data_IF_793961803898
#
_entry.id   IF_793961803898
#
_cell.length_a   1.000
_cell.length_b   1.000
_cell.length_c   1.000
_cell.angle_alpha   90.00
_cell.angle_beta   90.00
_cell.angle_gamma   90.00
#
_symmetry.space_group_name_H-M   'P 1'
#
loop_
_entity.id
_entity.type
_entity.pdbx_description
1 polymer ?
#
# COMPACT_ATOMS: atom_id res chain seq x y z
N UNK A 1 15.59 26.46 65.40
CA UNK A 1 16.08 27.19 63.72
C UNK A 1 17.62 27.97 64.14
N UNK A 2 18.75 27.20 64.04
CA UNK A 2 19.41 28.16 63.94
C UNK A 2 19.60 29.10 62.75
N UNK A 3 20.99 30.18 62.83
CA UNK A 3 20.92 30.98 61.66
C UNK A 3 21.32 29.96 60.37
N UNK A 4 22.11 29.28 60.50
CA UNK A 4 22.80 28.20 60.01
C UNK A 4 21.74 27.67 58.60
N UNK A 5 20.71 26.91 59.51
CA UNK A 5 19.57 26.05 58.98
C UNK A 5 18.77 27.25 58.35
N UNK A 6 18.22 28.25 58.68
CA UNK A 6 18.04 29.35 58.03
C UNK A 6 18.69 29.43 56.48
N UNK A 7 20.07 30.20 56.28
CA UNK A 7 20.23 30.09 55.10
C UNK A 7 20.38 29.45 54.11
N UNK A 8 20.65 27.44 54.55
CA UNK A 8 20.53 26.52 54.12
C UNK A 8 18.76 25.94 53.63
N UNK A 9 18.26 26.35 54.37
CA UNK A 9 16.83 26.85 54.00
C UNK A 9 16.48 27.69 52.80
N UNK A 10 17.20 28.62 52.95
CA UNK A 10 16.64 29.61 51.93
C UNK A 10 17.36 29.38 50.21
N UNK A 11 19.09 28.58 50.27
CA UNK A 11 19.52 28.38 49.62
C UNK A 11 18.80 27.40 48.24
N UNK A 12 18.40 25.94 49.13
CA UNK A 12 17.31 25.37 49.24
C UNK A 12 16.14 25.65 48.58
N UNK A 13 15.17 26.33 48.78
CA UNK A 13 14.42 27.48 48.25
C UNK A 13 14.27 28.40 47.09
N UNK A 14 15.57 28.79 46.89
CA UNK A 14 16.46 29.51 45.85
C UNK A 14 16.21 27.87 44.04
N UNK A 15 16.84 27.03 45.06
CA UNK A 15 17.12 26.12 43.89
C UNK A 15 15.84 25.20 43.93
N UNK A 16 14.71 25.07 44.50
CA UNK A 16 13.63 24.71 44.38
C UNK A 16 12.38 25.77 42.78
N UNK A 17 13.04 27.33 43.42
CA UNK A 17 12.55 28.10 42.15
C UNK A 17 13.37 28.01 41.11
N UNK A 18 14.54 27.63 40.58
CA UNK A 18 14.97 27.11 39.75
C UNK A 18 14.73 26.32 39.03
N UNK A 19 14.51 24.88 40.05
CA UNK A 19 13.87 23.58 39.62
C UNK A 19 12.46 23.78 39.01
N UNK A 20 11.44 24.71 39.73
CA UNK A 20 10.36 25.30 38.93
C UNK A 20 10.31 25.92 37.71
N UNK A 21 11.29 26.68 37.70
CA UNK A 21 11.62 27.34 36.15
C UNK A 21 11.95 26.57 34.95
N UNK A 22 12.55 25.42 35.14
CA UNK A 22 13.01 24.72 34.31
C UNK A 22 12.14 23.77 34.38
N UNK A 23 10.93 23.20 35.11
CA UNK A 23 10.01 21.98 34.88
C UNK A 23 8.92 22.89 33.96
N UNK A 24 9.02 23.89 34.29
CA UNK A 24 7.80 24.55 33.28
C UNK A 24 8.17 24.84 32.74
N UNK A 25 9.10 25.19 31.67
CA UNK A 25 9.91 25.43 30.41
C UNK A 25 9.88 24.33 29.39
N UNK A 26 9.85 23.21 30.55
CA UNK A 26 9.77 21.47 29.80
C UNK A 26 8.69 21.30 29.63
N UNK A 27 7.48 21.67 30.53
CA UNK A 27 5.45 21.44 30.64
C UNK A 27 5.74 22.26 29.13
N UNK A 28 5.93 23.19 29.34
CA UNK A 28 4.90 24.26 27.90
C UNK A 28 5.88 23.84 26.67
N UNK A 29 6.88 23.31 26.54
CA UNK A 29 7.48 22.58 25.34
C UNK A 29 7.22 21.42 24.96
N UNK A 30 6.38 20.63 25.93
CA UNK A 30 6.01 19.13 25.08
C UNK A 30 4.45 19.21 25.25
N UNK A 31 4.34 20.53 26.29
CA UNK A 31 2.65 20.58 25.42
C UNK A 31 2.64 21.01 24.46
N UNK A 32 2.41 20.27 23.38
CA UNK A 32 2.06 20.72 21.77
C UNK A 32 0.73 21.70 21.83
N UNK A 33 0.30 22.39 20.80
CA UNK A 33 -0.20 23.34 20.37
C UNK A 33 -1.91 23.51 20.70
N UNK A 34 -2.57 22.11 20.92
CA UNK A 34 -3.94 21.84 20.62
C UNK A 34 -4.17 22.05 22.55
N UNK A 35 -4.65 22.94 23.07
CA UNK A 35 -4.80 23.58 24.03
C UNK A 35 -6.50 22.91 25.07
N UNK A 36 -7.51 22.41 23.66
CA UNK A 36 -8.92 22.00 24.25
C UNK A 36 -8.73 20.24 24.49
N UNK A 37 -8.44 19.70 25.52
CA UNK A 37 -8.33 18.75 25.72
C UNK A 37 -8.52 18.31 26.86
N UNK A 38 -9.61 17.37 27.62
CA UNK A 38 -9.45 17.49 29.65
C UNK A 38 -8.48 16.30 29.57
N UNK A 39 -7.41 15.91 28.82
CA UNK A 39 -5.71 15.19 29.09
C UNK A 39 -5.25 17.09 29.57
N UNK A 40 -5.54 17.72 28.79
CA UNK A 40 -4.48 18.78 29.60
C UNK A 40 -4.82 19.54 30.78
N UNK A 41 -5.80 18.86 31.05
CA UNK A 41 -6.32 20.18 32.26
C UNK A 41 -5.74 18.93 33.45
N UNK A 42 -5.94 17.77 33.70
CA UNK A 42 -5.32 16.58 34.09
C UNK A 42 -4.11 16.57 34.31
N UNK A 43 -3.45 17.26 33.45
CA UNK A 43 -1.54 17.40 33.39
C UNK A 43 -1.51 18.77 34.08
N UNK A 44 -2.51 19.89 33.88
CA UNK A 44 -1.67 21.07 34.71
C UNK A 44 -2.44 20.61 36.08
N UNK A 45 -2.99 19.79 36.66
CA UNK A 45 -3.30 19.76 37.44
C UNK A 45 -2.04 18.74 38.03
N UNK A 46 -1.87 17.92 37.47
CA UNK A 46 -0.91 16.81 38.22
C UNK A 46 0.26 17.64 37.97
N UNK A 47 0.70 18.39 37.19
CA UNK A 47 2.24 19.05 37.16
C UNK A 47 2.40 20.23 38.49
N UNK A 48 1.16 20.96 38.55
CA UNK A 48 1.06 21.70 40.11
C UNK A 48 0.99 20.70 41.46
N UNK A 49 0.74 19.50 41.17
CA UNK A 49 0.71 18.51 42.45
C UNK A 49 2.19 18.22 42.84
N UNK A 50 2.55 17.62 41.51
CA UNK A 50 4.20 16.98 41.86
C UNK A 50 5.25 18.21 41.72
N UNK A 51 4.94 19.04 41.58
CA UNK A 51 6.18 20.71 42.14
C UNK A 51 5.58 20.98 43.13
N UNK A 52 4.62 21.17 43.39
CA UNK A 52 4.06 21.23 44.69
C UNK A 52 4.80 20.21 45.83
N UNK A 53 4.26 19.05 45.26
CA UNK A 53 5.14 18.22 46.18
C UNK A 53 6.61 17.86 46.30
N UNK A 54 7.48 18.34 45.62
CA UNK A 54 8.61 18.26 45.09
C UNK A 54 9.63 19.25 46.05
N UNK A 55 8.59 20.27 45.89
CA UNK A 55 8.87 21.87 46.62
C UNK A 55 9.22 21.96 48.35
N UNK A 56 7.97 20.85 48.61
CA UNK A 56 7.25 20.46 50.02
C UNK A 56 8.09 19.54 50.83
N UNK A 57 8.50 18.39 49.73
CA UNK A 57 9.43 17.35 50.61
C UNK A 57 11.34 17.87 50.85
N UNK A 58 11.32 19.08 49.62
CA UNK A 58 13.02 19.45 49.69
C UNK A 58 12.31 20.66 51.41
N UNK A 59 11.77 21.39 51.07
CA UNK A 59 11.34 22.31 52.20
C UNK A 59 10.71 21.18 53.63
N UNK A 60 10.56 19.67 53.34
CA UNK A 60 10.64 19.05 54.61
C UNK A 60 11.70 18.47 55.19
N UNK A 61 12.67 18.20 54.45
CA UNK A 61 14.22 17.71 54.52
C UNK A 61 15.05 18.77 55.08
N UNK A 62 14.92 20.44 55.23
CA UNK A 62 15.81 21.48 55.36
C UNK A 62 15.13 22.35 56.87
N UNK A 63 13.70 22.21 56.59
CA UNK A 63 12.89 23.31 57.73
C UNK A 63 11.88 22.30 58.45
N UNK A 64 11.94 21.03 58.05
CA UNK A 64 10.98 20.41 58.71
C UNK A 64 9.25 20.63 58.23
N UNK A 65 9.36 21.29 57.21
CA UNK A 65 8.01 21.62 56.19
C UNK A 65 7.26 23.36 56.91
N UNK A 66 8.42 23.35 58.21
CA UNK A 66 7.81 25.07 58.51
C UNK A 66 7.39 25.98 57.10
N UNK A 67 6.62 26.36 56.88
CA UNK A 67 6.11 27.87 56.07
C UNK A 67 6.56 28.88 56.54
N UNK A 68 7.21 29.92 56.09
CA UNK A 68 7.85 31.29 56.24
C UNK A 68 7.62 31.89 55.51
N UNK A 69 7.45 33.36 55.49
CA UNK A 69 7.06 34.03 54.07
C UNK A 69 8.49 34.25 53.72
N UNK A 70 9.93 34.02 54.11
CA UNK A 70 11.17 34.23 53.03
C UNK A 70 11.42 33.10 51.98
N UNK A 71 10.84 31.94 52.63
CA UNK A 71 10.56 30.65 51.41
C UNK A 71 10.05 31.32 50.34
N UNK A 72 9.21 31.76 50.11
CA UNK A 72 8.41 32.40 48.85
C UNK A 72 9.08 33.09 48.32
N UNK A 73 9.80 34.14 49.51
CA UNK A 73 10.90 35.25 48.46
C UNK A 73 12.30 34.43 47.54
N UNK A 74 12.66 33.26 48.53
CA UNK A 74 13.98 32.27 47.96
C UNK A 74 13.09 32.05 46.75
N UNK A 75 11.98 31.04 46.60
CA UNK A 75 11.72 30.78 45.31
C UNK A 75 11.62 31.60 44.78
N UNK A 76 10.63 32.72 44.36
CA UNK A 76 10.89 34.18 43.78
C UNK A 76 11.54 34.55 43.38
N UNK A 77 12.84 34.71 44.28
CA UNK A 77 14.15 34.96 43.63
C UNK A 77 14.77 34.18 42.58
N UNK A 78 14.84 32.31 43.30
CA UNK A 78 15.54 31.41 42.40
C UNK A 78 14.52 30.94 41.21
N UNK A 79 13.22 31.30 40.80
CA UNK A 79 12.77 31.67 39.85
C UNK A 79 13.00 32.89 38.71
N UNK A 80 12.80 33.88 39.41
CA UNK A 80 13.62 34.99 38.77
C UNK A 80 14.85 35.20 37.93
N UNK A 81 15.89 34.34 38.79
CA UNK A 81 17.21 33.89 38.62
C UNK A 81 17.51 32.95 37.36
N UNK A 82 16.43 32.00 37.52
CA UNK A 82 16.44 31.35 36.04
C UNK A 82 15.99 31.73 35.02
N UNK A 83 14.72 32.55 34.99
CA UNK A 83 14.58 33.30 34.07
C UNK A 83 15.28 34.12 33.58
N UNK A 84 15.80 34.71 34.39
CA UNK A 84 17.40 36.01 33.64
C UNK A 84 18.36 35.16 33.37
N UNK A 85 18.97 34.38 33.83
CA UNK A 85 20.35 33.36 33.60
C UNK A 85 20.41 32.14 32.77
N UNK A 86 19.48 31.50 33.54
CA UNK A 86 19.82 29.93 32.94
C UNK A 86 18.72 29.74 32.47
N UNK A 87 17.64 30.22 31.89
CA UNK A 87 16.99 30.25 30.75
C UNK A 87 16.92 29.99 29.54
N UNK A 88 18.15 29.96 28.75
CA UNK A 88 18.34 30.37 27.58
C UNK A 88 19.37 28.90 27.82
N UNK A 89 20.26 28.65 28.28
CA UNK A 89 21.48 27.73 28.55
C UNK A 89 20.67 26.54 28.53
N UNK A 90 19.51 26.56 29.92
CA UNK A 90 18.45 25.36 29.54
C UNK A 90 17.46 24.96 28.63
N UNK A 91 17.37 25.94 27.83
CA UNK A 91 16.13 25.25 26.62
C UNK A 91 17.30 25.38 25.52
N UNK A 92 18.55 25.36 25.56
CA UNK A 92 19.26 25.01 24.60
C UNK A 92 19.90 23.55 24.59
N UNK A 93 20.25 22.86 25.72
CA UNK A 93 20.01 21.87 26.34
C UNK A 93 18.81 20.95 26.02
N UNK A 94 17.86 21.14 26.07
CA UNK A 94 16.51 20.96 26.43
C UNK A 94 16.36 20.46 24.89
N UNK A 95 16.57 21.76 24.36
CA UNK A 95 16.11 21.18 22.16
C UNK A 95 17.27 20.18 21.75
N UNK A 96 18.40 20.17 22.09
CA UNK A 96 19.75 19.44 21.89
C UNK A 96 19.44 17.95 22.37
N UNK A 97 18.72 17.49 23.63
CA UNK A 97 18.17 16.21 24.02
C UNK A 97 16.78 16.15 23.41
N UNK A 98 16.19 16.73 23.10
CA UNK A 98 15.04 16.35 22.19
C UNK A 98 15.36 16.12 20.95
N UNK A 99 16.06 16.55 20.21
CA UNK A 99 16.64 16.27 19.08
C UNK A 99 17.49 15.38 18.89
N UNK A 100 17.89 14.94 19.74
CA UNK A 100 18.88 14.25 19.96
C UNK A 100 18.18 12.46 19.84
N UNK A 101 17.14 12.59 20.81
CA UNK A 101 16.09 11.38 21.21
C UNK A 101 15.22 11.33 19.89
N UNK A 102 14.91 12.40 18.73
CA UNK A 102 14.04 11.90 18.03
C UNK A 102 15.40 11.63 16.92
N UNK A 103 16.27 12.19 16.84
CA UNK A 103 17.57 11.21 15.57
C UNK A 103 17.57 9.80 16.12
N UNK A 104 17.81 9.59 17.59
CA UNK A 104 17.89 7.97 17.63
C UNK A 104 16.95 7.33 17.17
N UNK A 105 15.49 7.68 17.63
CA UNK A 105 14.78 6.94 17.32
C UNK A 105 14.00 7.18 15.85
N UNK A 106 14.65 7.83 15.17
CA UNK A 106 14.55 7.93 13.41
C UNK A 106 15.18 6.54 12.75
N UNK A 107 16.52 7.06 13.65
CA UNK A 107 17.77 5.91 13.02
C UNK A 107 17.34 4.56 13.50
N UNK A 108 16.69 4.36 14.44
CA UNK A 108 16.42 2.86 15.02
C UNK A 108 15.15 2.39 13.97
N UNK A 109 13.65 3.44 14.13
CA UNK A 109 12.75 2.60 13.17
C UNK A 109 13.69 2.87 11.64
N UNK A 110 14.67 3.60 10.82
CA UNK A 110 15.08 3.12 10.07
C UNK A 110 16.01 1.98 9.57
N UNK A 111 16.79 1.46 10.43
CA UNK A 111 17.62 0.05 10.89
C UNK A 111 16.61 -0.81 11.12
N UNK A 112 15.55 -0.88 11.82
CA UNK A 112 14.71 -2.05 12.05
C UNK A 112 13.57 -2.09 10.45
N UNK A 113 13.50 -0.71 9.98
CA UNK A 113 13.31 -1.44 7.97
C UNK A 113 13.85 -1.64 7.80
N UNK A 114 15.20 -1.49 7.23
CA UNK A 114 15.97 -1.69 6.54
C UNK A 114 16.34 -3.52 6.96
N UNK A 115 16.72 -3.81 8.26
CA UNK A 115 16.63 -4.90 8.32
C UNK A 115 15.72 -6.31 8.34
N UNK A 116 14.93 -5.70 8.63
CA UNK A 116 13.88 -6.47 9.11
C UNK A 116 12.43 -6.85 7.75
N UNK A 117 12.02 -4.96 7.44
CA UNK A 117 11.22 -5.00 6.75
C UNK A 117 11.27 -5.23 5.27
N UNK A 118 12.59 -4.72 4.37
CA UNK A 118 13.47 -5.19 3.30
C UNK A 118 13.20 -6.26 3.04
N UNK A 119 14.34 -7.06 3.89
CA UNK A 119 14.47 -8.60 3.33
C UNK A 119 12.85 -9.41 3.15
N UNK A 120 12.05 -9.37 4.04
CA UNK A 120 10.64 -9.78 4.68
C UNK A 120 9.98 -9.54 2.90
N UNK A 121 9.74 -8.03 2.71
CA UNK A 121 9.33 -7.94 1.18
C UNK A 121 10.00 -8.50 -0.07
N UNK A 122 11.59 -8.60 0.12
CA UNK A 122 12.52 -9.40 -0.69
C UNK A 122 12.14 -11.03 -0.87
N UNK A 123 11.63 -11.91 0.35
CA UNK A 123 11.50 -13.01 0.63
C UNK A 123 10.33 -12.81 -0.36
N UNK A 124 9.05 -12.33 -0.14
CA UNK A 124 7.78 -12.19 -0.24
C UNK A 124 7.32 -12.18 -1.81
N UNK A 125 8.56 -11.42 -2.20
CA UNK A 125 8.60 -10.97 -3.71
C UNK A 125 8.91 -12.20 -4.57
N UNK A 126 10.03 -12.93 -4.15
CA UNK A 126 11.09 -14.25 -4.86
C UNK A 126 10.07 -14.89 -4.47
N UNK A 127 9.19 -15.26 -3.62
CA UNK A 127 8.24 -16.78 -3.53
C UNK A 127 6.82 -16.45 -3.92
N UNK A 128 6.54 -15.14 -4.38
CA UNK A 128 5.36 -15.17 -5.79
C UNK A 128 6.05 -15.42 -6.94
N UNK A 129 7.36 -14.50 -7.30
CA UNK A 129 8.16 -14.35 -8.72
C UNK A 129 8.29 -16.30 -8.76
N UNK A 130 8.29 -17.19 -7.75
CA UNK A 130 8.51 -18.48 -7.96
C UNK A 130 7.11 -19.17 -8.10
N UNK A 131 6.03 -18.57 -8.04
CA UNK A 131 4.59 -19.48 -8.02
C UNK A 131 4.46 -19.01 -9.43
N UNK A 132 4.37 -17.70 -10.08
CA UNK A 132 4.06 -17.34 -11.20
C UNK A 132 5.03 -17.78 -12.33
N UNK A 133 6.24 -17.99 -11.84
CA UNK A 133 6.93 -18.48 -12.60
C UNK A 133 6.54 -20.38 -12.90
N UNK A 134 6.17 -21.21 -12.36
CA UNK A 134 6.13 -22.08 -11.93
C UNK A 134 4.30 -22.25 -12.72
N UNK A 135 3.57 -21.66 -12.60
CA UNK A 135 2.35 -22.03 -13.13
C UNK A 135 2.40 -20.93 -14.74
N UNK A 136 3.14 -20.13 -14.66
CA UNK A 136 3.48 -19.67 -16.65
C UNK A 136 4.53 -21.46 -17.40
N UNK A 137 4.84 -21.87 -16.65
CA UNK A 137 5.38 -23.23 -17.40
C UNK A 137 4.09 -23.87 -17.56
N UNK A 138 3.67 -24.03 -16.50
CA UNK A 138 2.48 -25.27 -16.80
C UNK A 138 1.34 -24.61 -17.56
N UNK A 139 1.09 -23.64 -17.96
CA UNK A 139 -0.06 -22.89 -18.72
C UNK A 139 0.96 -22.98 -19.78
N UNK A 140 2.13 -22.63 -20.17
CA UNK A 140 2.35 -22.70 -21.86
C UNK A 140 3.60 -24.35 -22.21
N UNK A 141 3.08 -24.86 -21.04
CA UNK A 141 3.21 -26.06 -21.73
C UNK A 141 2.29 -26.64 -22.25
N UNK A 142 1.13 -26.35 -21.55
CA UNK A 142 -0.32 -26.46 -22.04
C UNK A 142 -0.80 -25.54 -23.55
N UNK A 143 -0.87 -24.53 -23.66
CA UNK A 143 -0.33 -23.82 -25.15
C UNK A 143 0.28 -24.30 -26.10
N UNK A 144 1.13 -24.86 -25.74
CA UNK A 144 2.43 -25.44 -26.97
C UNK A 144 1.51 -27.19 -27.17
N UNK A 145 0.87 -28.20 -26.19
CA UNK A 145 0.29 -29.14 -26.67
C UNK A 145 -1.06 -28.42 -27.62
N UNK A 146 -2.10 -27.57 -26.87
CA UNK A 146 -3.08 -27.69 -27.77
C UNK A 146 -2.81 -26.84 -29.06
N UNK A 147 -1.90 -25.99 -29.05
CA UNK A 147 -0.97 -25.38 -30.61
C UNK A 147 -0.76 -26.81 -31.52
N UNK A 148 0.20 -27.74 -31.31
CA UNK A 148 0.33 -29.07 -31.88
C UNK A 148 -0.84 -29.72 -32.16
N UNK A 149 -2.17 -29.56 -30.86
CA UNK A 149 -3.26 -30.75 -31.91
C UNK A 149 -4.21 -29.97 -32.87
N UNK A 150 -4.17 -28.67 -32.47
CA UNK A 150 -4.46 -27.92 -33.39
C UNK A 150 -4.15 -27.92 -35.00
N UNK A 151 -2.86 -27.85 -34.85
CA UNK A 151 -1.62 -27.65 -36.12
C UNK A 151 -2.39 -29.51 -36.39
N UNK A 152 -2.44 -30.30 -35.54
CA UNK A 152 -2.49 -31.46 -36.17
C UNK A 152 -3.92 -32.04 -36.90
N UNK A 153 -4.61 -31.32 -36.04
CA UNK A 153 -6.22 -31.61 -36.74
C UNK A 153 -6.12 -30.48 -38.36
N UNK A 154 -5.56 -29.42 -38.26
CA UNK A 154 -5.68 -28.58 -39.23
C UNK A 154 -5.04 -29.52 -40.50
N UNK A 155 -3.87 -30.16 -40.62
CA UNK A 155 -3.08 -31.04 -41.50
C UNK A 155 -4.06 -32.26 -41.74
N UNK A 156 -4.66 -32.74 -40.66
CA UNK A 156 -5.63 -33.93 -41.03
C UNK A 156 -6.67 -33.83 -42.14
N UNK A 157 -7.28 -31.83 -42.02
CA UNK A 157 -8.19 -31.71 -42.55
C UNK A 157 -7.93 -30.91 -44.13
N UNK A 158 -6.52 -30.90 -43.57
CA UNK A 158 -6.00 -30.75 -45.25
C UNK A 158 -5.99 -31.71 -46.16
N UNK A 159 -5.81 -32.73 -45.34
CA UNK A 159 -5.25 -34.03 -46.39
C UNK A 159 -6.52 -34.70 -46.46
N UNK A 160 -7.70 -34.67 -45.59
CA UNK A 160 -8.96 -34.73 -45.74
C UNK A 160 -9.41 -34.33 -47.16
N UNK A 161 -9.05 -33.00 -47.53
CA UNK A 161 -9.71 -31.88 -48.30
C UNK A 161 -9.24 -32.33 -49.99
N UNK A 162 -7.73 -32.51 -49.91
CA UNK A 162 -6.95 -33.77 -51.02
C UNK A 162 -7.27 -35.01 -51.22
N UNK A 163 -7.85 -35.66 -50.37
CA UNK A 163 -8.30 -36.54 -50.92
C UNK A 163 -10.07 -36.42 -51.26
N UNK A 164 -10.49 -35.95 -50.57
CA UNK A 164 -11.59 -35.49 -51.12
C UNK A 164 -11.83 -35.21 -52.93
N UNK A 165 -10.55 -34.12 -52.91
CA UNK A 165 -10.27 -33.97 -54.56
C UNK A 165 -9.86 -34.65 -55.48
N UNK A 166 -9.31 -35.61 -54.73
CA UNK A 166 -8.95 -36.57 -55.62
C UNK A 166 -9.87 -37.67 -55.81
N UNK A 167 -11.07 -37.91 -55.50
CA UNK A 167 -11.88 -38.66 -55.42
C UNK A 167 -12.67 -38.00 -56.29
N UNK A 168 -13.47 -36.77 -56.24
CA UNK A 168 -14.24 -36.82 -56.94
C UNK A 168 -13.36 -36.11 -58.75
N UNK A 169 -12.39 -36.10 -58.78
CA UNK A 169 -11.62 -36.34 -60.12
C UNK A 169 -11.49 -38.05 -60.84
N UNK A 170 -12.02 -38.58 -60.34
CA UNK A 170 -11.94 -40.23 -60.06
C UNK A 170 -13.47 -40.55 -60.44
N UNK A 171 -14.40 -40.05 -60.49
CA UNK A 171 -15.84 -40.15 -60.66
C UNK A 171 -16.06 -40.15 -61.85
N UNK A 172 -16.59 -41.53 -62.58
CA UNK A 172 -17.10 -41.54 -64.14
C UNK A 172 -18.07 -40.29 -64.33
N UNK A 173 -17.91 -39.59 -65.52
CA UNK A 173 -18.91 -38.23 -65.71
C UNK A 173 -19.89 -38.98 -66.17
N UNK A 174 -21.16 -38.87 -65.05
CA UNK A 174 -22.24 -38.96 -65.73
C UNK A 174 -23.27 -38.13 -66.94
N UNK A 175 -22.25 -36.72 -66.92
CA UNK A 175 -22.78 -36.12 -67.39
C UNK A 175 -22.77 -36.01 -69.09
N UNK A 176 -21.80 -36.83 -69.50
CA UNK A 176 -21.95 -37.07 -70.82
C UNK A 176 -22.60 -38.18 -71.27
N UNK A 177 -23.42 -39.24 -70.79
CA UNK A 177 -24.46 -40.03 -70.97
C UNK A 177 -26.15 -39.13 -70.79
N UNK A 178 -25.83 -38.35 -70.03
CA UNK A 178 -27.00 -37.40 -69.40
C UNK A 178 -27.52 -36.46 -70.76
N UNK A 179 -26.18 -35.78 -71.35
CA UNK A 179 -25.97 -34.75 -72.57
C UNK A 179 -26.50 -35.61 -73.98
N UNK A 180 -26.28 -36.64 -73.82
CA UNK A 180 -26.35 -37.43 -74.72
C UNK A 180 -27.93 -37.88 -75.22
N UNK A 181 -28.58 -38.38 -73.93
CA UNK A 181 -29.61 -38.62 -74.02
C UNK A 181 -30.83 -37.38 -74.10
N UNK A 182 -29.88 -36.23 -73.31
CA UNK A 182 -31.37 -35.32 -73.42
C UNK A 182 -31.07 -34.44 -75.12
N UNK A 183 -29.95 -34.77 -75.70
CA UNK A 183 -30.09 -34.40 -76.77
C UNK A 183 -30.69 -35.07 -78.16
N UNK A 184 -30.57 -36.33 -77.94
CA UNK A 184 -31.40 -37.82 -78.32
C UNK A 184 -33.52 -37.07 -77.83
N UNK A 185 -33.66 -37.13 -77.02
CA UNK A 185 -35.09 -36.41 -77.05
C UNK A 185 -35.53 -35.11 -77.60
N UNK A 186 -34.52 -34.03 -77.24
CA UNK A 186 -34.88 -32.91 -78.09
C UNK A 186 -35.39 -32.71 -79.55
N UNK A 187 -34.01 -34.19 -80.28
CA UNK A 187 -34.52 -34.34 -81.43
C UNK A 187 -35.61 -34.82 -81.99
N UNK A 188 -35.97 -36.26 -81.41
CA UNK A 188 -37.18 -36.80 -81.17
C UNK A 188 -38.67 -35.73 -81.44
N UNK A 189 -38.48 -34.69 -79.95
CA UNK A 189 -39.40 -33.67 -80.12
C UNK A 189 -39.99 -33.04 -81.37
N UNK A 190 -38.41 -32.28 -81.71
CA UNK A 190 -38.61 -31.31 -82.99
C UNK A 190 -39.56 -32.41 -84.17
N UNK A 191 -38.84 -33.81 -84.30
CA UNK A 191 -39.65 -34.10 -85.38
C UNK A 191 -40.93 -34.52 -85.27
N UNK A 192 -41.38 -35.18 -84.13
CA UNK A 192 -42.82 -35.68 -83.87
C UNK A 192 -43.66 -34.01 -83.93
N UNK A 193 -43.44 -32.75 -83.46
CA UNK A 193 -43.84 -31.43 -83.66
C UNK A 193 -43.86 -30.69 -85.26
N UNK A 194 -42.92 -30.74 -85.69
CA UNK A 194 -42.96 -30.83 -87.42
C UNK A 194 -43.88 -31.71 -88.03
N UNK A 195 -44.10 -33.09 -87.56
CA UNK A 195 -44.90 -33.90 -88.51
C UNK A 195 -46.07 -33.52 -87.80
N UNK A 196 -46.72 -33.63 -86.93
CA UNK A 196 -47.88 -33.11 -86.51
C UNK A 196 -48.35 -31.53 -86.66
N UNK A 197 -47.34 -29.64 -87.38
CA UNK A 197 -47.87 -28.78 -87.86
C UNK A 197 -48.13 -29.10 -89.31
N UNK A 198 -47.12 -30.10 -90.11
CA UNK A 198 -47.67 -30.28 -91.31
C UNK A 198 -49.09 -31.03 -91.48
N UNK A 199 -49.27 -32.27 -90.88
CA UNK A 199 -50.60 -33.04 -90.95
C UNK A 199 -51.59 -31.68 -90.79
N UNK A 200 -51.46 -30.86 -89.62
CA UNK A 200 -52.37 -29.81 -89.25
C UNK A 200 -52.75 -28.95 -91.18
N UNK A 201 -51.52 -28.81 -91.80
CA UNK A 201 -51.70 -27.81 -92.64
C UNK A 201 -52.82 -28.66 -94.08
N UNK A 202 -52.53 -30.03 -93.80
CA UNK A 202 -52.68 -30.61 -95.02
C UNK A 202 -54.40 -30.85 -94.87
N UNK A 203 -54.85 -30.98 -93.79
CA UNK A 203 -56.29 -30.86 -93.60
C UNK A 203 -57.05 -30.13 -93.90
N UNK A 204 -56.30 -28.67 -94.36
CA UNK A 204 -57.22 -27.12 -94.49
C UNK A 204 -57.58 -26.87 -95.69
N UNK A 205 -57.44 -27.72 -96.98
CA UNK A 205 -57.52 -27.71 -98.05
C UNK A 205 -59.49 -28.38 -98.19
#
# INVERSE_FOLDING_TARGET
MSLDTQFLTMLHMIGAGLFLGASFDTYFRLRGPTQRSLVYMIQDVLFWLLNGMVVFLWLKGVNHGEVRLYIFVAIALGYAMYRGLFQTYYLRVLNATISAVLTVYRWTVKLLTLLVVRPLQFIFKVVVGVVVFTGGLIIGSGQFVFRLLRWGVLCLFGLGQKIWGLWTKHQPDDTLTDKADKKGKRRGLKKGFLSRMANKWLRRK
#
